data_IF_384433621085
#
_entry.id   IF_384433621085
#
_cell.length_a   1.000
_cell.length_b   1.000
_cell.length_c   1.000
_cell.angle_alpha   90.00
_cell.angle_beta   90.00
_cell.angle_gamma   90.00
#
_symmetry.space_group_name_H-M   'P 1'
#
loop_
_entity.id
_entity.type
_entity.pdbx_description
1 polymer ?
#
# COMPACT_ATOMS: atom_id res chain seq x y z
N UNK A 1 -3.12 -4.26 -9.96
CA UNK A 1 -2.98 -3.73 -8.70
C UNK A 1 -2.47 -4.27 -7.35
N UNK A 2 -1.81 -4.30 -6.25
CA UNK A 2 -1.04 -4.85 -5.46
C UNK A 2 -2.27 -5.29 -4.57
N UNK A 3 -2.24 -6.57 -4.94
CA UNK A 3 -3.48 -7.39 -4.04
C UNK A 3 -3.12 -7.97 -2.78
N UNK A 4 -1.61 -8.25 -2.65
CA UNK A 4 -1.01 -8.70 -1.76
C UNK A 4 0.08 -8.33 -0.89
N UNK A 5 0.52 -8.33 0.05
CA UNK A 5 1.85 -8.15 0.40
C UNK A 5 2.35 -9.15 1.46
N UNK A 6 3.59 -9.05 1.62
CA UNK A 6 4.42 -10.28 2.37
C UNK A 6 5.35 -9.23 3.49
N UNK A 7 5.10 -9.93 4.55
CA UNK A 7 6.24 -8.89 5.02
C UNK A 7 6.05 -9.69 6.74
N UNK A 8 7.74 -9.21 7.76
CA UNK A 8 7.64 -9.56 9.00
C UNK A 8 7.25 -8.76 9.83
N UNK A 9 6.70 -9.03 11.25
CA UNK A 9 6.15 -8.24 12.44
C UNK A 9 6.42 -8.86 13.09
N UNK A 10 6.80 -8.58 14.49
CA UNK A 10 7.29 -8.90 15.64
C UNK A 10 7.73 -10.77 15.81
N UNK A 11 8.79 -10.37 14.73
CA UNK A 11 9.75 -12.11 14.34
C UNK A 11 8.17 -12.89 13.67
N UNK A 12 7.16 -12.73 13.50
CA UNK A 12 6.15 -13.27 12.49
C UNK A 12 6.56 -13.21 11.07
N UNK A 13 6.27 -14.39 10.10
CA UNK A 13 6.31 -13.94 8.83
C UNK A 13 4.49 -13.71 8.56
N UNK A 14 3.92 -12.67 7.99
CA UNK A 14 2.65 -12.54 7.84
C UNK A 14 2.65 -12.31 6.04
N UNK A 15 1.88 -12.51 5.80
CA UNK A 15 1.19 -12.96 3.91
C UNK A 15 -0.13 -12.27 4.47
N UNK A 16 -0.67 -11.18 3.39
CA UNK A 16 -2.16 -10.58 3.41
C UNK A 16 -2.39 -10.30 2.29
N UNK A 17 -3.78 -10.44 2.02
CA UNK A 17 -4.38 -9.86 0.59
C UNK A 17 -5.40 -8.72 1.07
N UNK A 18 -5.65 -7.87 0.37
CA UNK A 18 -6.48 -7.09 0.13
C UNK A 18 -7.86 -7.29 0.19
N UNK A 19 -8.37 -8.74 0.18
CA UNK A 19 -9.88 -8.81 0.21
C UNK A 19 -10.34 -8.91 1.27
N UNK A 20 -9.05 -9.55 2.48
CA UNK A 20 -8.95 -9.70 4.05
C UNK A 20 -9.37 -8.30 4.65
N UNK A 21 -10.93 -8.30 5.21
CA UNK A 21 -11.18 -7.15 5.85
C UNK A 21 -10.69 -6.92 6.90
N UNK A 22 -9.28 -8.02 7.52
CA UNK A 22 -8.70 -7.58 8.72
C UNK A 22 -7.42 -6.95 8.08
N UNK A 23 -6.44 -6.79 6.88
CA UNK A 23 -5.75 -6.74 6.76
C UNK A 23 -5.08 -5.53 6.87
N UNK A 24 -3.73 -5.63 7.85
CA UNK A 24 -3.06 -4.49 8.02
C UNK A 24 -1.97 -4.49 7.20
N UNK A 25 -1.03 -2.97 7.00
CA UNK A 25 0.41 -3.06 6.15
C UNK A 25 1.40 -2.47 7.49
N UNK A 26 2.47 -3.05 7.29
CA UNK A 26 3.58 -2.13 8.94
C UNK A 26 4.24 -0.92 8.12
N UNK A 27 3.60 0.22 8.67
CA UNK A 27 4.04 0.90 9.08
C UNK A 27 5.74 1.27 9.42
N UNK A 28 6.65 1.94 8.96
CA UNK A 28 7.86 2.20 9.90
C UNK A 28 7.40 3.27 10.41
N UNK A 29 7.71 3.34 11.73
CA UNK A 29 7.78 4.30 12.52
C UNK A 29 9.27 5.09 12.40
N UNK A 30 9.57 6.70 13.22
CA UNK A 30 10.52 6.72 13.50
C UNK A 30 11.46 6.45 14.17
N UNK A 31 11.22 5.28 15.28
CA UNK A 31 11.76 4.90 15.94
C UNK A 31 12.41 3.48 15.28
N UNK A 32 11.86 3.19 14.03
CA UNK A 32 12.33 1.97 13.00
C UNK A 32 11.79 1.17 13.37
N UNK A 33 10.56 1.09 14.26
CA UNK A 33 9.66 -0.37 14.62
C UNK A 33 8.75 -0.35 13.56
N UNK A 34 8.10 -1.11 13.19
CA UNK A 34 6.71 -1.14 12.50
C UNK A 34 5.43 -0.98 13.62
N UNK A 35 4.48 -0.20 12.96
CA UNK A 35 3.09 -0.53 13.84
C UNK A 35 2.12 -0.90 12.36
N UNK A 36 1.17 -1.70 12.78
CA UNK A 36 0.35 -2.05 11.62
C UNK A 36 -0.89 -1.00 11.54
N UNK A 37 -1.29 -0.74 10.67
CA UNK A 37 -2.39 -0.06 10.11
C UNK A 37 -3.57 -0.84 8.98
N UNK A 38 -4.49 -0.55 9.74
CA UNK A 38 -5.89 -1.12 8.84
C UNK A 38 -5.47 -0.77 6.76
N UNK A 39 -5.48 -1.53 6.02
CA UNK A 39 -5.28 -1.59 4.40
C UNK A 39 -6.29 -1.25 3.86
N UNK A 40 -6.06 0.19 3.18
CA UNK A 40 -6.91 0.83 2.54
C UNK A 40 -9.00 0.58 3.35
N UNK A 41 -9.96 1.04 2.73
CA UNK A 41 -11.54 0.90 2.83
C UNK A 41 -12.20 -0.07 1.65
N UNK A 42 -13.22 -1.55 2.11
CA UNK A 42 -13.92 -1.90 1.23
C UNK A 42 -14.91 -1.53 1.15
N UNK A 43 -15.40 -1.95 0.20
CA UNK A 43 -17.17 -1.55 -0.27
C UNK A 43 -17.52 -2.37 0.73
N UNK A 44 -18.38 -1.85 1.76
CA UNK A 44 -19.25 -2.07 2.64
C UNK A 44 -18.77 -1.94 4.05
N UNK A 45 -17.44 -1.46 4.13
CA UNK A 45 -16.98 -0.93 5.27
C UNK A 45 -17.41 0.40 5.93
N UNK A 46 -17.43 0.68 6.80
CA UNK A 46 -18.13 2.17 7.26
C UNK A 46 -16.84 3.02 7.12
N UNK A 47 -17.18 4.42 6.89
CA UNK A 47 -16.53 5.34 6.94
C UNK A 47 -16.19 6.34 5.80
N UNK A 48 -15.49 7.41 5.60
CA UNK A 48 -15.37 8.09 4.23
C UNK A 48 -14.41 8.20 3.77
N UNK A 49 -13.33 7.41 4.09
CA UNK A 49 -12.32 7.46 3.51
C UNK A 49 -11.81 6.96 2.12
N UNK A 50 -11.01 7.01 1.30
CA UNK A 50 -11.23 6.77 -0.20
C UNK A 50 -11.44 4.86 -0.30
N UNK A 51 -12.21 4.43 -1.22
CA UNK A 51 -12.37 3.01 -1.51
C UNK A 51 -11.01 2.75 -2.52
N UNK A 52 -10.86 1.34 -1.43
CA UNK A 52 -8.96 0.74 -2.22
C UNK A 52 -8.38 0.40 -1.62
N UNK A 53 -7.56 0.09 -1.75
CA UNK A 53 -6.30 -0.16 -0.66
C UNK A 53 -5.05 0.98 -1.72
N UNK A 54 -5.07 1.58 -2.39
CA UNK A 54 -4.32 2.06 -2.89
C UNK A 54 -4.30 3.91 -3.34
N UNK A 55 -3.55 4.46 -3.29
CA UNK A 55 -3.72 5.75 -3.82
C UNK A 55 -2.65 6.41 -5.28
N UNK A 56 -3.40 6.70 -6.11
CA UNK A 56 -2.47 7.46 -7.24
C UNK A 56 -1.65 8.29 -7.18
N UNK A 57 0.08 8.33 -7.04
CA UNK A 57 0.98 9.12 -6.79
C UNK A 57 0.06 10.83 -7.83
N UNK A 58 -0.55 10.55 -8.70
CA UNK A 58 -1.03 12.02 -9.48
C UNK A 58 -2.34 12.11 -8.71
N UNK A 59 -2.84 11.60 -7.99
CA UNK A 59 -3.69 12.24 -6.91
C UNK A 59 -3.60 12.62 -6.23
N UNK A 60 -2.10 11.72 -5.57
CA UNK A 60 -1.94 12.54 -4.43
C UNK A 60 -1.37 14.12 -4.64
N UNK A 61 -0.63 14.54 -5.68
CA UNK A 61 0.08 15.35 -6.22
C UNK A 61 -0.78 16.57 -6.38
N UNK A 62 -2.01 16.17 -6.85
CA UNK A 62 -3.05 17.00 -7.88
C UNK A 62 -3.96 17.60 -6.47
N UNK A 63 -3.83 16.89 -5.47
CA UNK A 63 -4.29 17.46 -4.02
C UNK A 63 -5.78 17.07 -3.33
N UNK A 64 -5.85 15.98 -4.40
CA UNK A 64 -7.11 14.92 -4.25
C UNK A 64 -7.34 14.63 -2.60
N UNK A 65 -6.27 14.27 -2.16
CA UNK A 65 -6.24 13.16 -0.91
C UNK A 65 -6.20 14.69 0.22
N UNK A 66 -5.91 15.83 -0.06
CA UNK A 66 -5.55 16.93 1.25
C UNK A 66 -6.98 16.87 2.34
N UNK A 67 -7.82 16.68 1.99
CA UNK A 67 -8.99 16.88 2.89
C UNK A 67 -8.71 15.32 4.04
N UNK A 68 -8.59 14.27 3.50
CA UNK A 68 -8.02 13.12 4.83
C UNK A 68 -6.62 13.41 5.31
N UNK A 69 -6.24 14.93 5.29
CA UNK A 69 -4.61 15.22 5.49
C UNK A 69 -3.52 14.23 5.55
N UNK A 70 -2.89 13.95 3.99
CA UNK A 70 -2.31 12.80 4.02
C UNK A 70 -0.85 12.67 4.69
N UNK A 71 -0.48 11.58 4.55
CA UNK A 71 0.89 11.61 5.39
C UNK A 71 1.65 10.51 5.01
N UNK A 72 3.04 11.09 4.20
CA UNK A 72 3.55 9.89 3.68
C UNK A 72 4.30 8.90 4.11
N UNK A 73 4.40 7.52 3.86
CA UNK A 73 5.27 6.86 5.43
C UNK A 73 5.86 5.83 4.44
N UNK A 74 6.84 5.40 4.88
CA UNK A 74 7.62 3.39 4.21
C UNK A 74 6.58 2.49 4.69
N UNK A 75 6.62 1.47 3.91
CA UNK A 75 5.97 0.28 4.48
C UNK A 75 7.08 -0.73 4.30
N UNK A 76 7.15 -1.63 5.35
CA UNK A 76 8.34 -2.06 6.09
C UNK A 76 7.81 -3.91 4.82
N UNK A 77 7.89 -3.97 3.64
CA UNK A 77 7.19 -4.86 3.27
C UNK A 77 8.37 -6.01 2.64
N UNK A 78 8.67 -7.13 2.59
CA UNK A 78 9.43 -7.50 2.09
C UNK A 78 8.80 -8.28 0.16
N UNK A 79 7.88 -8.38 0.16
CA UNK A 79 7.32 -8.58 -1.23
C UNK A 79 6.34 -8.33 -1.41
N UNK A 80 5.62 -7.96 -2.76
CA UNK A 80 3.88 -7.32 -3.04
C UNK A 80 3.44 -8.57 -3.90
N UNK A 81 2.04 -8.36 -4.25
CA UNK A 81 1.70 -9.43 -5.34
C UNK A 81 0.93 -8.94 -6.06
N UNK A 82 1.07 -8.80 -7.07
CA UNK A 82 0.14 -8.45 -8.73
C UNK A 82 -0.23 -9.23 -9.11
N UNK A 83 -2.10 -9.02 -9.38
CA UNK A 83 -2.35 -9.98 -10.99
C UNK A 83 -2.07 -9.68 -11.80
N UNK A 84 -1.79 -10.81 -12.93
CA UNK A 84 -2.17 -10.21 -14.28
C UNK A 84 -3.53 -10.02 -15.03
N UNK A 85 -3.18 -9.60 -16.51
CA UNK A 85 -4.38 -9.29 -17.27
C UNK A 85 -5.17 -10.64 -17.17
N UNK A 86 -4.45 -12.07 -16.83
CA UNK A 86 -5.00 -13.46 -17.06
C UNK A 86 -5.79 -13.65 -15.83
N UNK A 87 -5.18 -12.93 -14.59
CA UNK A 87 -5.72 -13.00 -12.95
C UNK A 87 -4.48 -13.96 -12.25
N UNK A 88 -3.65 -14.48 -13.21
CA UNK A 88 -2.59 -15.18 -12.26
C UNK A 88 -1.89 -13.85 -11.22
N UNK A 89 -1.24 -15.03 -10.22
CA UNK A 89 -1.04 -13.95 -9.12
C UNK A 89 1.03 -14.18 -9.43
N UNK A 90 1.17 -13.18 -9.25
CA UNK A 90 2.60 -12.78 -9.51
C UNK A 90 3.04 -12.11 -8.18
N UNK A 91 4.28 -12.46 -7.08
CA UNK A 91 5.07 -12.30 -6.11
C UNK A 91 5.91 -11.34 -6.82
N UNK A 92 6.81 -10.15 -6.42
CA UNK A 92 8.16 -9.37 -6.55
C UNK A 92 8.38 -9.26 -5.13
N UNK A 93 9.99 -9.60 -5.22
CA UNK A 93 10.84 -9.24 -3.97
C UNK A 93 10.90 -7.63 -3.95
N UNK A 94 11.01 -7.46 -2.87
CA UNK A 94 12.04 -5.80 -2.92
C UNK A 94 13.37 -6.03 -2.76
N UNK A 95 14.18 -5.57 -2.88
CA UNK A 95 15.63 -5.61 -2.78
C UNK A 95 15.87 -4.91 -1.48
N UNK A 96 17.59 -5.35 -1.08
CA UNK A 96 17.83 -4.63 -0.02
C UNK A 96 17.45 -2.65 -0.06
N UNK A 97 16.89 -2.80 1.07
CA UNK A 97 17.14 -1.13 0.94
C UNK A 97 16.04 -0.57 0.30
N UNK A 98 15.12 -1.41 -0.37
CA UNK A 98 13.94 -0.50 -0.78
C UNK A 98 12.68 -0.90 0.43
N UNK A 99 11.90 0.08 -0.14
CA UNK A 99 10.62 0.37 0.15
C UNK A 99 9.55 0.95 -0.38
N UNK A 100 7.94 0.39 0.36
CA UNK A 100 6.85 0.65 -0.59
C UNK A 100 6.64 1.82 -0.17
N UNK A 101 6.62 3.17 -0.90
CA UNK A 101 5.64 4.13 -0.22
C UNK A 101 4.49 3.76 0.04
N UNK A 102 3.40 4.02 1.20
CA UNK A 102 2.26 3.57 2.13
C UNK A 102 2.03 5.81 1.93
N UNK A 103 0.50 5.69 1.87
CA UNK A 103 0.14 7.15 2.79
C UNK A 103 -0.71 6.80 3.35
N UNK A 104 -0.68 7.58 4.86
CA UNK A 104 -1.73 7.11 5.83
C UNK A 104 -2.81 8.51 5.49
N UNK A 105 -3.92 8.03 5.83
CA UNK A 105 -5.21 9.10 5.67
C UNK A 105 -6.13 8.92 7.15
N UNK A 106 -6.68 10.39 7.12
CA UNK A 106 -7.48 10.24 8.69
C UNK A 106 -8.39 10.77 8.43
N UNK A 107 -9.79 10.16 8.87
CA UNK A 107 -11.19 10.91 9.02
C UNK A 107 -11.50 11.10 10.62
N UNK A 108 -11.59 12.46 11.43
CA UNK A 108 -11.89 11.76 12.55
C UNK A 108 -11.19 10.90 13.33
N UNK A 109 -11.50 10.26 14.07
CA UNK A 109 -10.96 9.09 14.71
C UNK A 109 -10.15 7.54 13.95
N UNK A 110 -10.68 8.10 12.60
CA UNK A 110 -10.57 6.55 11.87
C UNK A 110 -9.17 6.81 10.51
N UNK A 111 -8.52 5.94 10.82
CA UNK A 111 -6.90 5.78 10.16
C UNK A 111 -6.43 4.75 9.07
N UNK A 112 -6.44 4.86 7.95
CA UNK A 112 -5.79 4.24 7.12
C UNK A 112 -4.98 4.44 6.33
N UNK A 113 -4.18 3.05 5.59
CA UNK A 113 -3.06 3.05 4.94
C UNK A 113 -3.19 3.31 3.40
N UNK A 114 -2.56 3.52 2.91
CA UNK A 114 -2.67 3.68 1.56
C UNK A 114 -1.27 2.95 0.50
N UNK A 115 -1.53 2.00 0.26
CA UNK A 115 0.03 1.84 -0.83
C UNK A 115 -0.22 2.30 -1.68
N UNK A 116 0.84 3.46 -1.99
CA UNK A 116 0.58 4.49 -3.17
C UNK A 116 1.34 3.84 -4.41
N UNK A 117 0.71 4.57 -5.85
CA UNK A 117 0.51 3.51 -6.86
C UNK A 117 1.00 4.64 -7.94
N UNK A 118 2.18 4.03 -9.10
CA UNK A 118 2.52 4.68 -9.91
C UNK A 118 2.07 4.16 -11.10
N UNK A 119 1.81 5.10 -12.78
CA UNK A 119 1.90 4.59 -14.00
C UNK A 119 3.30 4.04 -14.12
N UNK A 120 3.39 2.50 -14.94
CA UNK A 120 4.84 2.35 -14.89
C UNK A 120 5.51 2.91 -16.01
N UNK A 121 6.95 3.38 -16.48
CA UNK A 121 7.06 3.69 -17.49
C UNK A 121 7.41 3.10 -18.40
N UNK A 122 7.66 1.51 -18.60
CA UNK A 122 7.99 0.63 -18.96
C UNK A 122 7.12 0.60 -20.16
N UNK A 123 7.19 0.64 -21.84
CA UNK A 123 6.52 0.53 -22.93
C UNK A 123 5.82 -1.07 -22.81
N UNK A 124 6.49 -1.55 -22.52
CA UNK A 124 5.94 -2.77 -22.36
C UNK A 124 5.38 -3.73 -20.74
N UNK A 125 5.16 -2.74 -19.98
CA UNK A 125 4.42 -2.77 -18.70
C UNK A 125 3.04 -3.81 -19.15
N UNK A 126 2.92 -5.05 -18.51
CA UNK A 126 1.75 -5.85 -18.16
C UNK A 126 0.80 -5.46 -17.77
N UNK A 127 1.18 -4.00 -16.54
CA UNK A 127 0.07 -3.24 -15.31
C UNK A 127 0.00 -1.70 -15.83
N UNK A 128 -1.25 -1.78 -15.64
CA UNK A 128 -1.83 0.20 -15.52
C UNK A 128 -0.97 1.08 -14.22
N UNK A 129 -0.84 -0.04 -13.53
CA UNK A 129 -0.13 0.63 -12.22
C UNK A 129 0.58 -0.36 -11.41
N UNK A 130 1.78 0.03 -10.61
CA UNK A 130 2.63 -0.19 -10.14
C UNK A 130 3.20 0.11 -8.68
N UNK A 131 3.06 -0.64 -7.57
CA UNK A 131 3.65 -0.19 -6.12
C UNK A 131 4.74 1.17 -6.36
N UNK A 132 4.27 2.75 -5.85
CA UNK A 132 5.89 2.99 -5.98
C UNK A 132 7.09 2.71 -4.87
N UNK A 133 7.77 2.04 -5.88
CA UNK A 133 8.84 1.34 -5.13
C UNK A 133 10.20 2.95 -4.80
N UNK A 134 10.44 2.63 -3.27
CA UNK A 134 11.52 3.77 -3.14
C UNK A 134 12.94 3.10 -2.61
N UNK A 135 14.36 3.95 -2.37
CA UNK A 135 15.29 3.16 -2.09
C UNK A 135 16.18 4.35 -1.27
N UNK A 136 17.06 3.54 -0.30
CA UNK A 136 17.76 4.70 0.61
C UNK A 136 19.03 5.70 -0.02
#
# INVERSE_FOLDING_TARGET
MCGGVYYQHQGQEVRVYFPNPAACLPVRTRQHTSELLPWGRRKGQPGRLPLGGWARLESIRAGRWERWFPVPVKLDILSFMEKDMEGRSHWYDLSQGQWIQGLVAREGHEQRVYVVTITPEMADAVHDRWPRLMQA
#
